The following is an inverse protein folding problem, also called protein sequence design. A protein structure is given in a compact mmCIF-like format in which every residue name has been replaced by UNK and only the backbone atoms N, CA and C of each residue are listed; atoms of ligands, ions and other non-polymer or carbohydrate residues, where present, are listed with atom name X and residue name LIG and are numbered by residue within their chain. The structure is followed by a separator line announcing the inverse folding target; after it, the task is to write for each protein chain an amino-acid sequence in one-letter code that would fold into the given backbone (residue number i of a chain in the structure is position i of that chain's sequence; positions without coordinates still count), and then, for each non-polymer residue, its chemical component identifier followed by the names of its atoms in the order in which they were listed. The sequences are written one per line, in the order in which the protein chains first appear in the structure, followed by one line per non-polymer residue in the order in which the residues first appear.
data_IF_805830752578
#
_entry.id   IF_805830752578
#
_cell.length_a   1.000
_cell.length_b   1.000
_cell.length_c   1.000
_cell.angle_alpha   90.00
_cell.angle_beta   90.00
_cell.angle_gamma   90.00
#
_symmetry.space_group_name_H-M   'P 1'
#
loop_
_entity.id
_entity.type
_entity.pdbx_description
1 polymer ?
#
# COMPACT_ATOMS: atom_id res chain seq x y z
N UNK A 1 -6.37 -4.68 -17.60
CA UNK A 1 -5.84 -5.98 -17.18
C UNK A 1 -6.63 -6.80 -15.69
N UNK A 2 -7.41 -5.72 -15.36
CA UNK A 2 -8.33 -6.52 -14.22
C UNK A 2 -9.74 -6.94 -14.81
N UNK A 3 -9.85 -7.91 -14.08
CA UNK A 3 -11.24 -9.09 -14.37
C UNK A 3 -12.13 -9.09 -13.20
N UNK A 4 -12.99 -9.14 -13.09
CA UNK A 4 -13.97 -9.86 -12.25
C UNK A 4 -14.78 -10.72 -12.36
N UNK A 5 -14.92 -11.86 -11.21
CA UNK A 5 -15.44 -13.02 -11.23
C UNK A 5 -17.13 -12.75 -11.24
N UNK A 6 -18.33 -13.25 -12.30
CA UNK A 6 -18.85 -13.12 -12.62
C UNK A 6 -20.27 -12.66 -11.09
N UNK A 7 -21.08 -11.94 -11.20
CA UNK A 7 -21.57 -11.50 -10.07
C UNK A 7 -21.13 -11.06 -8.61
N UNK A 8 -19.64 -11.07 -8.41
CA UNK A 8 -18.69 -10.64 -7.40
C UNK A 8 -19.27 -9.56 -6.90
N UNK A 9 -19.52 -8.14 -7.98
CA UNK A 9 -19.63 -6.79 -7.01
C UNK A 9 -20.92 -6.46 -6.86
N UNK A 10 -22.04 -7.35 -7.20
CA UNK A 10 -23.23 -7.95 -6.39
C UNK A 10 -23.23 -8.75 -5.39
N UNK A 11 -22.20 -9.73 -4.65
CA UNK A 11 -21.90 -9.72 -3.58
C UNK A 11 -20.72 -9.15 -2.37
N UNK A 12 -20.11 -7.61 -3.62
CA UNK A 12 -19.74 -6.33 -2.52
C UNK A 12 -20.90 -5.94 -1.81
N UNK A 13 -21.86 -5.34 -3.00
CA UNK A 13 -22.31 -4.14 -2.59
C UNK A 13 -23.49 -4.93 -1.45
N UNK A 14 -23.98 -6.06 -1.83
CA UNK A 14 -24.99 -6.80 -0.39
C UNK A 14 -23.76 -7.15 0.64
N UNK A 15 -22.72 -7.63 0.84
CA UNK A 15 -21.46 -7.05 1.95
C UNK A 15 -22.03 -5.61 2.33
N UNK A 16 -21.80 -4.47 1.92
CA UNK A 16 -21.80 -3.14 2.22
C UNK A 16 -23.65 -3.11 2.85
N UNK A 17 -24.51 -3.47 1.94
CA UNK A 17 -25.86 -3.18 2.58
C UNK A 17 -26.28 -4.04 4.40
N UNK A 18 -24.85 -5.34 4.74
CA UNK A 18 -25.15 -6.18 5.85
C UNK A 18 -24.13 -5.38 6.72
N UNK A 19 -23.12 -4.19 6.01
CA UNK A 19 -21.94 -3.96 7.19
C UNK A 19 -21.97 -2.31 6.68
N UNK A 20 -23.62 -1.55 6.82
CA UNK A 20 -23.53 -0.03 6.87
C UNK A 20 -22.21 0.74 7.52
N UNK A 21 -22.45 0.38 8.79
CA UNK A 21 -21.20 1.11 9.06
C UNK A 21 -19.88 1.20 8.83
N UNK A 22 -19.46 -0.10 8.25
CA UNK A 22 -17.97 0.03 7.52
C UNK A 22 -17.69 0.68 7.13
N UNK A 23 -15.97 1.23 7.36
CA UNK A 23 -14.70 2.25 6.76
C UNK A 23 -13.91 1.42 6.77
N UNK A 24 -13.98 0.39 6.43
CA UNK A 24 -12.66 -0.33 6.40
C UNK A 24 -12.14 -0.02 4.71
N UNK A 25 -11.04 -0.21 4.49
CA UNK A 25 -10.57 -0.62 3.03
C UNK A 25 -10.93 -2.40 3.40
N UNK A 26 -11.10 -2.26 1.73
CA UNK A 26 -11.75 -3.61 1.95
C UNK A 26 -11.10 -4.32 0.18
N UNK A 27 -10.18 -5.79 0.02
CA UNK A 27 -9.72 -6.32 -0.70
C UNK A 27 -10.33 -7.68 -0.62
N UNK A 28 -9.89 -8.27 -2.11
CA UNK A 28 -10.33 -9.27 -2.35
C UNK A 28 -9.12 -10.38 -2.70
N UNK A 29 -8.93 -11.51 -3.09
CA UNK A 29 -7.96 -12.30 -3.55
C UNK A 29 -7.90 -12.16 -5.40
N UNK A 30 -6.21 -11.31 -5.53
CA UNK A 30 -5.83 -11.47 -6.62
C UNK A 30 -5.63 -12.87 -7.39
N UNK A 31 -6.36 -13.43 -8.68
CA UNK A 31 -5.89 -14.55 -9.42
C UNK A 31 -4.90 -14.26 -9.85
N UNK A 32 -4.09 -15.13 -10.19
CA UNK A 32 -2.86 -15.17 -11.48
C UNK A 32 -3.49 -15.49 -12.91
N UNK A 33 -2.83 -15.68 -13.67
CA UNK A 33 -2.82 -15.92 -15.05
C UNK A 33 -3.27 -17.76 -14.93
N UNK A 34 -2.78 -18.12 -14.48
CA UNK A 34 -3.43 -19.67 -13.93
C UNK A 34 -4.77 -20.05 -13.42
N UNK A 35 -5.46 -19.38 -13.27
CA UNK A 35 -6.16 -18.80 -12.37
C UNK A 35 -6.66 -19.71 -11.47
N UNK A 36 -5.66 -20.40 -10.78
CA UNK A 36 -5.49 -21.39 -9.43
C UNK A 36 -4.37 -20.45 -7.84
N UNK A 37 -3.30 -20.00 -8.46
CA UNK A 37 -2.54 -18.93 -7.97
C UNK A 37 -3.76 -17.86 -7.31
N UNK A 38 -3.30 -17.57 -5.86
CA UNK A 38 -3.55 -16.71 -5.04
C UNK A 38 -2.63 -15.74 -4.60
N UNK A 39 -3.40 -15.11 -4.65
CA UNK A 39 -2.48 -13.66 -3.35
C UNK A 39 -3.53 -12.64 -2.48
N UNK A 40 -3.64 -13.25 -1.41
CA UNK A 40 -4.67 -11.77 -0.61
C UNK A 40 -4.43 -10.29 0.04
N UNK A 41 -3.20 -10.32 -0.12
CA UNK A 41 -3.01 -8.92 0.60
C UNK A 41 -1.37 -8.44 0.64
N UNK A 42 -0.98 -7.61 0.83
CA UNK A 42 1.09 -7.09 1.04
C UNK A 42 1.43 -7.13 2.52
N UNK A 43 2.62 -8.21 2.46
CA UNK A 43 3.37 -8.14 3.77
C UNK A 43 3.82 -6.90 3.84
N UNK A 44 4.07 -6.01 4.84
CA UNK A 44 4.51 -4.76 4.78
C UNK A 44 6.47 -4.94 4.99
N UNK A 45 6.56 -5.02 4.27
CA UNK A 45 8.23 -5.58 3.73
C UNK A 45 8.76 -4.72 2.60
N UNK A 46 9.96 -4.54 2.61
CA UNK A 46 10.81 -3.92 1.95
C UNK A 46 11.34 -5.12 0.79
N UNK A 47 11.34 -4.99 -0.50
CA UNK A 47 11.60 -5.96 -1.07
C UNK A 47 11.98 -5.49 -2.85
N UNK A 48 13.19 -5.58 -3.53
CA UNK A 48 13.27 -4.65 -4.62
C UNK A 48 13.19 -3.73 -4.19
N UNK A 49 12.73 -2.98 -5.39
CA UNK A 49 12.28 -1.14 -5.50
C UNK A 49 11.05 -1.44 -4.87
N UNK A 50 10.30 -2.09 -4.05
CA UNK A 50 9.04 -1.77 -3.42
C UNK A 50 9.16 -2.16 -2.08
N UNK A 51 8.52 -1.24 -0.99
CA UNK A 51 7.55 -1.87 -0.10
C UNK A 51 6.19 -2.37 -0.18
N UNK A 52 6.07 -3.50 0.31
CA UNK A 52 4.81 -4.53 0.39
C UNK A 52 5.51 -5.90 -1.17
N UNK A 53 4.99 -7.00 -0.10
CA UNK A 53 5.19 -8.36 -1.13
C UNK A 53 4.27 -9.03 -1.13
N UNK A 54 3.48 -9.16 -2.28
CA UNK A 54 2.57 -10.26 -2.24
C UNK A 54 2.58 -11.36 -1.59
N UNK A 55 1.04 -11.90 -0.72
CA UNK A 55 1.66 -12.61 0.60
C UNK A 55 -0.04 -13.60 0.15
N UNK A 56 0.05 -15.20 1.04
CA UNK A 56 -1.42 -15.59 0.75
C UNK A 56 -2.41 -15.95 2.25
N UNK A 57 -2.71 -15.53 2.39
CA UNK A 57 -3.86 -16.54 3.82
C UNK A 57 -4.22 -17.59 3.25
N UNK A 58 -4.06 -18.68 3.95
CA UNK A 58 -4.84 -19.93 3.33
C UNK A 58 -6.37 -19.64 3.52
N UNK A 59 -7.15 -19.18 4.52
CA UNK A 59 -8.41 -18.98 4.28
C UNK A 59 -8.70 -18.75 3.47
N UNK A 60 -8.27 -17.70 2.47
CA UNK A 60 -8.78 -17.24 1.58
C UNK A 60 -9.35 -18.02 0.15
N UNK A 61 -8.75 -19.52 0.52
CA UNK A 61 -8.79 -20.38 -0.74
C UNK A 61 -10.41 -20.68 -0.85
N UNK A 62 -10.71 -21.13 0.59
CA UNK A 62 -11.85 -21.02 0.30
C UNK A 62 -12.73 -19.36 0.16
N UNK A 63 -13.73 -19.51 -0.96
CA UNK A 63 -14.48 -18.11 -1.34
C UNK A 63 -15.35 -17.90 -0.43
N UNK A 64 -16.24 -19.04 0.43
CA UNK A 64 -17.41 -18.84 1.37
C UNK A 64 -16.40 -18.32 2.82
N UNK A 65 -15.28 -18.36 2.95
CA UNK A 65 -14.64 -17.86 4.40
C UNK A 65 -15.28 -16.63 4.62
N UNK A 66 -15.26 -16.16 6.36
CA UNK A 66 -15.36 -15.45 6.82
C UNK A 66 -14.56 -14.70 6.44
N UNK A 67 -14.62 -13.17 5.97
CA UNK A 67 -14.06 -11.72 6.10
C UNK A 67 -13.28 -12.00 7.46
N UNK A 68 -11.53 -11.54 6.94
CA UNK A 68 -10.64 -11.48 7.78
C UNK A 68 -9.70 -10.37 7.72
N UNK A 69 -9.31 -9.66 9.08
CA UNK A 69 -7.81 -8.48 8.93
C UNK A 69 -6.98 -9.40 7.81
N UNK A 70 -6.42 -8.35 7.18
CA UNK A 70 -4.95 -8.30 6.70
C UNK A 70 -4.10 -7.35 6.63
N UNK A 71 -2.75 -6.99 6.69
CA UNK A 71 -1.79 -6.26 6.70
C UNK A 71 -2.17 -5.09 5.86
N UNK A 72 -1.90 -5.48 4.83
CA UNK A 72 -2.11 -4.02 3.67
C UNK A 72 -2.71 -4.61 2.71
N UNK A 73 -3.50 -3.94 1.74
CA UNK A 73 -4.23 -3.59 0.43
C UNK A 73 -3.36 -3.96 -0.62
N UNK A 74 -2.94 -4.26 -1.80
CA UNK A 74 -2.78 -3.77 -3.05
C UNK A 74 -3.94 -3.18 -3.77
N UNK A 75 -2.98 -1.91 -4.62
CA UNK A 75 -3.95 -0.69 -4.93
C UNK A 75 -4.56 -1.32 -6.38
N UNK A 76 -4.39 -2.72 -6.82
CA UNK A 76 -5.18 -2.93 -8.28
C UNK A 76 -6.94 -3.10 -7.81
N UNK A 77 -7.05 -3.52 -6.81
CA UNK A 77 -8.47 -3.62 -6.67
C UNK A 77 -8.47 -3.75 -4.89
N UNK A 78 -9.15 -2.69 -4.37
CA UNK A 78 -9.79 -2.08 -3.24
C UNK A 78 -11.34 -1.41 -3.18
N UNK A 79 -11.75 -1.45 -2.40
CA UNK A 79 -12.79 -0.75 -2.21
C UNK A 79 -12.98 0.11 -0.40
N UNK A 80 -13.88 0.85 -0.56
CA UNK A 80 -14.20 1.68 0.64
C UNK A 80 -15.55 2.21 0.14
N UNK A 81 -16.15 2.66 1.45
CA UNK A 81 -17.49 3.58 1.37
C UNK A 81 -16.66 5.11 1.11
N UNK A 82 -17.34 6.10 0.39
CA UNK A 82 -17.33 7.39 -0.52
C UNK A 82 -16.48 8.14 1.51
N UNK A 83 -17.56 8.15 2.18
CA UNK A 83 -17.21 8.90 3.33
C UNK A 83 -15.93 8.33 4.28
N UNK A 84 -15.35 7.51 4.01
CA UNK A 84 -14.15 6.73 4.46
C UNK A 84 -13.30 6.69 3.88
N UNK A 85 -13.74 7.89 2.50
CA UNK A 85 -12.04 7.85 1.53
C UNK A 85 -11.35 8.84 2.19
N UNK A 86 -9.85 8.88 2.72
CA UNK A 86 -9.25 9.55 2.81
C UNK A 86 -7.89 10.20 1.92
N UNK A 87 -8.56 9.80 0.74
CA UNK A 87 -7.59 9.97 -0.77
C UNK A 87 -6.20 10.36 -0.69
N UNK A 88 -5.63 9.92 -1.96
CA UNK A 88 -4.31 10.01 -2.14
C UNK A 88 -3.29 11.51 -2.35
N UNK A 89 -2.38 11.81 -1.55
CA UNK A 89 -1.46 12.67 -1.82
C UNK A 89 -2.02 13.19 -3.76
N UNK A 90 -1.79 14.62 -3.59
CA UNK A 90 -1.71 15.39 -5.17
C UNK A 90 -0.34 15.19 -5.69
N UNK A 91 0.65 15.00 -4.87
CA UNK A 91 2.41 14.92 -5.31
C UNK A 91 2.52 13.45 -5.76
N UNK A 92 1.72 12.85 -5.73
CA UNK A 92 2.53 11.15 -6.11
C UNK A 92 2.71 11.17 -7.46
N UNK A 93 3.55 10.75 -8.16
CA UNK A 93 3.49 10.68 -9.74
C UNK A 93 4.37 9.33 -10.11
N UNK A 94 3.03 8.93 -10.87
CA UNK A 94 4.29 7.42 -11.52
C UNK A 94 3.58 6.51 -10.56
N UNK A 95 4.26 5.55 -10.53
CA UNK A 95 4.18 4.11 -9.81
C UNK A 95 4.72 4.01 -8.46
N UNK A 96 4.37 3.60 -7.49
CA UNK A 96 5.00 2.77 -6.34
C UNK A 96 4.96 4.18 -4.67
N UNK A 97 4.55 2.82 -3.88
CA UNK A 97 4.45 3.85 -2.61
C UNK A 97 2.94 4.17 -2.20
N UNK A 98 2.00 3.78 -2.71
CA UNK A 98 0.47 4.55 -3.03
C UNK A 98 0.02 2.93 -2.02
N UNK A 99 0.42 2.18 -1.87
CA UNK A 99 -0.28 0.89 -1.17
C UNK A 99 -0.04 1.03 0.11
N UNK A 100 1.27 1.04 0.71
CA UNK A 100 1.60 1.74 2.22
C UNK A 100 1.02 2.69 2.98
N UNK A 101 1.14 3.83 1.60
CA UNK A 101 0.70 4.81 1.61
C UNK A 101 -0.85 5.06 2.37
N UNK A 102 -1.72 4.74 1.49
CA UNK A 102 -3.08 4.40 1.32
C UNK A 102 -3.25 3.52 2.84
N UNK A 103 -2.70 2.14 3.01
CA UNK A 103 -3.02 1.69 4.01
C UNK A 103 -2.75 2.49 5.67
N UNK A 104 -1.89 2.93 5.67
CA UNK A 104 -1.30 4.26 6.40
C UNK A 104 -2.22 4.97 6.80
N UNK A 105 -2.99 5.49 5.92
CA UNK A 105 -3.96 6.73 6.42
C UNK A 105 -5.15 6.08 6.89
N UNK A 106 -6.00 5.13 6.32
CA UNK A 106 -6.82 4.28 6.79
C UNK A 106 -6.58 4.01 8.40
N UNK A 107 -5.77 3.29 8.62
CA UNK A 107 -5.22 2.91 10.14
C UNK A 107 -5.00 4.14 11.27
N UNK A 108 -4.36 5.06 10.62
CA UNK A 108 -4.58 6.57 11.04
C UNK A 108 -5.64 7.00 11.36
N UNK A 109 -6.95 6.49 10.55
CA UNK A 109 -8.19 6.97 10.80
C UNK A 109 -8.96 5.93 11.54
N UNK A 110 -8.25 4.99 12.25
CA UNK A 110 -9.03 3.73 12.90
C UNK A 110 -9.54 2.78 12.39
N UNK A 111 -9.00 2.96 10.93
CA UNK A 111 -9.84 1.76 10.30
C UNK A 111 -8.81 0.58 9.69
N UNK A 112 -9.26 -0.50 9.09
CA UNK A 112 -8.49 -1.71 9.20
C UNK A 112 -8.37 -2.03 7.71
N UNK A 113 -7.83 -2.77 7.04
CA UNK A 113 -7.99 -3.95 6.07
C UNK A 113 -8.34 -5.28 6.17
N UNK A 114 -9.16 -5.37 5.34
CA UNK A 114 -10.01 -7.11 5.53
C UNK A 114 -10.31 -6.99 3.71
N UNK A 115 -9.47 -8.93 4.03
CA UNK A 115 -9.88 -9.73 3.11
C UNK A 115 -11.08 -9.75 3.12
N UNK A 116 -12.10 -9.98 1.63
CA UNK A 116 -13.36 -10.48 1.48
C UNK A 116 -13.11 -11.88 0.49
N UNK A 117 -13.02 -13.15 1.28
CA UNK A 117 -12.57 -14.59 0.58
C UNK A 117 -13.54 -14.46 -1.05
N UNK A 118 -14.91 -13.70 -1.11
CA UNK A 118 -15.57 -13.94 -2.45
C UNK A 118 -15.23 -12.49 -3.35
N UNK A 119 -14.34 -12.10 -3.46
CA UNK A 119 -13.96 -10.36 -4.04
C UNK A 119 -12.73 -10.99 -4.99
N UNK A 120 -13.34 -12.24 -5.65
CA UNK A 120 -11.81 -12.31 -6.45
C UNK A 120 -11.69 -11.88 -7.62
N UNK A 121 -10.78 -11.80 -8.14
CA UNK A 121 -10.10 -10.66 -9.65
C UNK A 121 -8.99 -11.41 -10.14
N UNK A 122 -9.01 -11.49 -10.92
CA UNK A 122 -7.63 -11.31 -11.77
C UNK A 122 -6.70 -10.40 -12.26
N UNK A 123 -5.92 -10.56 -12.27
CA UNK A 123 -4.48 -9.52 -12.33
C UNK A 123 -3.93 -10.11 -13.59
N UNK A 124 -4.14 -9.19 -14.87
CA UNK A 124 -3.19 -9.49 -15.63
C UNK A 124 -1.73 -9.27 -15.76
N UNK A 125 -0.51 -9.82 -15.57
CA UNK A 125 0.40 -9.04 -15.02
C UNK A 125 1.06 -8.97 -16.87
N UNK A 126 1.41 -10.05 -17.53
CA UNK A 126 1.53 -10.00 -18.75
C UNK A 126 0.76 -8.29 -19.72
N UNK A 127 1.65 -7.96 -19.49
CA UNK A 127 1.11 -7.00 -20.97
C UNK A 127 1.98 -6.48 -22.31
N UNK A 128 1.36 -6.85 -23.28
CA UNK A 128 1.79 -6.93 -24.76
C UNK A 128 2.98 -5.68 -24.81
N UNK A 129 2.45 -4.35 -24.62
CA UNK A 129 2.74 -2.98 -24.53
C UNK A 129 3.15 -2.72 -23.22
N UNK A 130 3.45 -3.13 -22.48
CA UNK A 130 3.72 -3.04 -20.65
C UNK A 130 2.98 -2.09 -20.40
N UNK A 131 3.21 -1.50 -19.11
CA UNK A 131 2.57 -0.37 -18.83
C UNK A 131 2.51 1.09 -19.65
N UNK A 132 1.31 1.65 -19.40
CA UNK A 132 1.13 3.29 -19.90
C UNK A 132 1.94 4.53 -19.63
N UNK A 133 2.57 4.13 -18.46
CA UNK A 133 3.31 5.42 -17.44
C UNK A 133 4.61 5.06 -17.41
N UNK A 134 5.44 5.79 -17.00
CA UNK A 134 6.92 5.44 -16.69
C UNK A 134 7.09 4.74 -15.54
N UNK A 135 7.94 3.75 -15.28
CA UNK A 135 8.59 3.09 -13.81
C UNK A 135 9.67 3.71 -13.70
N UNK A 136 10.10 4.66 -13.38
CA UNK A 136 11.00 5.17 -12.76
C UNK A 136 10.98 5.37 -11.26
N UNK A 137 12.69 4.53 -10.96
CA UNK A 137 12.83 4.49 -9.14
C UNK A 137 13.10 6.22 -8.95
N UNK A 138 13.19 6.85 -9.30
CA UNK A 138 13.06 8.23 -8.65
C UNK A 138 11.62 8.93 -8.19
N UNK A 139 10.34 8.64 -9.50
CA UNK A 139 9.24 8.82 -8.69
C UNK A 139 9.12 7.94 -7.32
N UNK A 140 9.30 6.60 -7.75
CA UNK A 140 9.06 5.90 -6.71
C UNK A 140 9.31 6.19 -5.13
N UNK A 141 11.13 6.77 -5.45
CA UNK A 141 11.32 7.02 -3.71
C UNK A 141 10.61 8.52 -3.58
N UNK A 142 10.31 9.43 -4.33
CA UNK A 142 9.81 10.43 -3.98
C UNK A 142 8.37 10.84 -3.51
N UNK A 143 7.61 9.18 -4.08
CA UNK A 143 6.51 9.26 -3.51
C UNK A 143 6.62 8.19 -2.11
N UNK A 144 7.51 7.29 -1.78
CA UNK A 144 7.77 6.84 -0.28
C UNK A 144 8.20 8.68 0.88
N UNK A 145 9.11 9.54 0.15
CA UNK A 145 9.58 10.87 0.96
C UNK A 145 8.44 11.17 0.85
N UNK A 146 7.70 11.56 0.32
CA UNK A 146 6.22 12.35 0.34
C UNK A 146 4.74 11.68 1.64
N UNK A 147 4.79 10.77 1.02
CA UNK A 147 3.94 9.63 2.10
C UNK A 147 4.53 9.44 3.70
N UNK A 148 5.32 9.59 3.67
CA UNK A 148 6.18 9.16 5.03
C UNK A 148 5.86 10.51 6.01
N UNK A 149 6.77 11.34 5.18
CA UNK A 149 6.34 12.97 5.84
C UNK A 149 4.89 13.26 6.06
N UNK A 150 4.11 12.87 4.82
CA UNK A 150 2.59 13.65 5.43
C UNK A 150 2.26 12.82 6.76
N UNK A 151 2.65 11.62 6.45
CA UNK A 151 1.90 10.56 7.87
C UNK A 151 2.70 10.79 8.91
N UNK A 152 3.71 11.42 9.22
CA UNK A 152 4.90 11.69 10.26
C UNK A 152 5.20 10.19 10.76
N UNK A 153 5.92 9.42 9.66
CA UNK A 153 6.57 8.10 9.81
C UNK A 153 7.73 8.57 9.37
N UNK A 154 8.84 8.01 9.91
CA UNK A 154 10.34 7.79 9.78
C UNK A 154 10.44 7.28 8.56
N UNK A 155 11.44 8.35 7.90
CA UNK A 155 11.97 7.96 6.63
C UNK A 155 13.54 7.40 6.50
N UNK A 156 14.27 7.00 7.71
CA UNK A 156 15.04 6.18 7.73
C UNK A 156 15.21 4.94 6.94
N UNK A 157 14.03 4.56 6.91
CA UNK A 157 13.76 3.10 6.43
C UNK A 157 14.14 3.24 5.30
N UNK A 158 13.50 4.38 3.86
CA UNK A 158 13.61 4.63 2.77
C UNK A 158 15.03 4.39 2.10
N UNK A 159 15.85 5.21 3.84
CA UNK A 159 17.17 6.09 3.31
C UNK A 159 18.04 4.53 3.23
N UNK A 160 17.70 3.37 4.48
CA UNK A 160 18.56 2.45 4.38
C UNK A 160 17.79 1.06 3.39
N UNK A 161 16.88 1.36 2.69
CA UNK A 161 16.19 0.63 1.57
C UNK A 161 16.67 1.11 0.37
N UNK A 162 16.94 1.92 -0.21
CA UNK A 162 17.35 2.59 -1.18
C UNK A 162 18.94 2.95 -1.56
N UNK A 163 19.84 3.11 -0.46
CA UNK A 163 21.09 3.17 -0.86
C UNK A 163 21.72 1.86 -1.37
N UNK A 164 21.33 0.85 -1.74
CA UNK A 164 21.55 -0.42 -2.82
C UNK A 164 21.52 0.51 -4.38
N UNK A 165 20.81 1.54 -4.30
CA UNK A 165 20.87 1.96 -6.17
C UNK A 165 20.77 3.33 -5.93
N UNK A 166 20.43 4.45 -4.95
CA UNK A 166 21.25 5.76 -4.99
C UNK A 166 22.30 5.79 -4.10
N UNK A 167 22.86 7.13 -4.17
CA UNK A 167 23.81 7.46 -3.12
C UNK A 167 23.16 8.67 -2.48
N UNK A 168 23.59 8.52 -1.09
CA UNK A 168 23.08 9.40 0.24
C UNK A 168 22.87 10.87 -0.74
N UNK A 169 23.58 11.51 -0.89
CA UNK A 169 23.79 12.92 -1.76
C UNK A 169 22.18 12.90 -2.56
N UNK A 170 22.15 11.79 -3.46
CA UNK A 170 21.13 11.40 -4.66
C UNK A 170 19.75 11.57 -3.43
N UNK A 171 19.60 10.61 -2.57
CA UNK A 171 18.66 10.31 -1.89
C UNK A 171 17.94 11.82 -0.88
N UNK A 172 18.91 12.62 -0.56
CA UNK A 172 18.79 13.91 -0.08
C UNK A 172 18.38 14.70 -0.83
N UNK A 173 18.89 14.92 -2.38
CA UNK A 173 18.29 15.61 -3.14
C UNK A 173 16.70 15.35 -3.80
N UNK A 174 16.59 13.98 -3.71
CA UNK A 174 15.30 13.55 -3.94
C UNK A 174 14.09 14.24 -2.53
N UNK A 175 14.83 13.84 -1.45
CA UNK A 175 13.89 14.09 -0.32
C UNK A 175 13.57 15.79 0.05
N UNK A 176 14.28 16.54 -0.82
CA UNK A 176 14.80 17.91 -0.91
C UNK A 176 13.48 18.60 -1.52
N UNK A 177 13.56 17.75 -3.05
CA UNK A 177 12.86 18.15 -3.85
C UNK A 177 11.07 17.48 -3.83
N UNK A 178 10.79 16.60 -2.85
CA UNK A 178 10.00 15.86 -2.75
C UNK A 178 8.99 16.74 -1.70
N UNK A 179 9.76 17.05 -0.51
CA UNK A 179 8.76 17.81 0.82
C UNK A 179 9.25 18.74 1.12
N UNK A 180 10.53 19.68 0.45
CA UNK A 180 11.00 20.98 0.89
C UNK A 180 12.53 20.81 1.75
N UNK A 181 12.74 21.69 2.10
CA UNK A 181 13.72 21.87 3.01
C UNK A 181 13.20 21.13 4.57
N UNK A 182 14.05 19.94 4.88
CA UNK A 182 13.94 19.45 6.51
C UNK A 182 13.25 20.11 7.52
N UNK A 183 12.38 20.69 7.94
CA UNK A 183 12.32 21.34 9.02
C UNK A 183 13.13 20.75 9.98
N UNK A 184 14.48 21.45 10.75
CA UNK A 184 15.65 21.25 11.88
C UNK A 184 14.62 20.63 12.49
N UNK A 185 13.71 20.84 13.18
CA UNK A 185 12.82 20.13 14.25
C UNK A 185 12.59 18.70 14.51
N UNK A 186 12.80 18.05 13.22
CA UNK A 186 12.35 16.36 13.40
C UNK A 186 13.31 15.59 13.62
N UNK A 187 14.67 15.94 13.60
CA UNK A 187 16.16 14.87 14.08
C UNK A 187 16.31 15.28 15.09
N UNK A 188 16.19 16.27 16.37
CA UNK A 188 16.27 16.12 17.35
C UNK A 188 15.60 15.41 18.56
N UNK A 189 14.14 15.28 18.14
CA UNK A 189 13.79 14.29 19.46
C UNK A 189 13.90 12.90 19.33
N UNK A 190 13.75 12.10 18.38
CA UNK A 190 13.51 10.58 18.34
C UNK A 190 15.34 10.08 18.58
N UNK A 191 16.47 10.47 18.17
CA UNK A 191 17.93 10.02 18.62
C UNK A 191 18.32 10.46 20.29
N UNK A 192 18.28 11.16 20.39
CA UNK A 192 18.09 11.51 22.57
C UNK A 192 17.50 10.72 22.83
N UNK A 193 16.39 10.48 23.27
CA UNK A 193 15.41 9.51 23.72
C UNK A 193 15.53 7.78 23.49
N UNK A 194 16.25 7.75 22.45
CA UNK A 194 16.75 6.26 22.11
C UNK A 194 17.91 5.82 22.82
N UNK A 195 18.84 7.12 22.50
CA UNK A 195 19.78 6.65 23.67
C UNK A 195 19.85 7.40 25.29
N UNK A 196 18.82 7.87 25.24
CA UNK A 196 18.69 7.93 27.61
C UNK A 196 18.25 6.55 27.99
N UNK A 197 17.34 5.46 27.07
CA UNK A 197 16.63 4.36 27.69
C UNK A 197 17.82 3.20 27.37
N UNK A 198 19.46 3.60 26.75
CA UNK A 198 20.10 2.79 26.69
C UNK A 198 21.07 2.53 28.01
N UNK A 199 20.99 3.45 28.99
CA UNK A 199 21.56 3.05 30.48
C UNK A 199 20.82 2.68 31.24
#
# INVERSE_FOLDING_TARGET
HILFEAGVLKKLLNYYNQNPETKNLLQGPLLYDDLKTISTHFDPKWRGQMYGTWATDERAKDKNAEPFKIEMTGCGVFSCRKDAWVGFNQKFHGFGGEEGYIQEKFRQAGHQAICLPFLRWLHRFGRPNGPTYPLTLWNKIKNYFIGHTELNLDVQPIYEHFSEWASKDQLDRLFKESVGEPQKKLWSKTSRELMSKAK
#
